data_IF_948345466407
#
_entry.id   IF_948345466407
#
_cell.length_a   1.000
_cell.length_b   1.000
_cell.length_c   1.000
_cell.angle_alpha   90.00
_cell.angle_beta   90.00
_cell.angle_gamma   90.00
#
_symmetry.space_group_name_H-M   'P 1'
#
loop_
_entity.id
_entity.type
_entity.pdbx_description
1 polymer ?
#
# COMPACT_ATOMS: atom_id res chain seq x y z
N UNK A 1 -15.86 0.54 -12.42
CA UNK A 1 -15.08 -0.32 -11.96
C UNK A 1 -14.46 -0.09 -10.65
N UNK A 2 -13.87 0.15 -9.70
CA UNK A 2 -13.76 0.25 -8.59
C UNK A 2 -12.10 0.26 -9.18
N UNK A 3 -11.33 1.47 -8.25
CA UNK A 3 -9.41 1.94 -9.15
C UNK A 3 -8.47 0.99 -8.17
N UNK A 4 -7.64 0.14 -8.42
CA UNK A 4 -6.67 -0.03 -7.37
C UNK A 4 -5.45 0.67 -7.19
N UNK A 5 -4.80 0.52 -6.38
CA UNK A 5 -3.57 1.93 -6.44
C UNK A 5 -2.43 1.33 -5.52
N UNK A 6 -1.83 1.15 -5.83
CA UNK A 6 -0.35 -0.23 -5.54
C UNK A 6 0.66 0.92 -5.15
N UNK A 7 1.36 1.23 -3.93
CA UNK A 7 2.07 1.97 -3.09
C UNK A 7 3.35 0.96 -2.87
N UNK A 8 4.56 1.12 -3.79
CA UNK A 8 5.50 0.31 -3.85
C UNK A 8 7.13 1.16 -3.27
N UNK A 9 8.26 0.15 -2.91
CA UNK A 9 9.41 1.32 -2.76
C UNK A 9 9.94 0.25 -2.02
N UNK A 10 11.70 1.07 -2.02
CA UNK A 10 12.21 0.54 -0.80
C UNK A 10 12.13 0.39 0.78
N UNK A 11 12.64 -0.56 1.33
CA UNK A 11 12.48 -0.16 3.02
C UNK A 11 12.81 0.99 3.32
N UNK A 12 11.95 1.38 4.21
CA UNK A 12 12.40 2.59 5.02
C UNK A 12 12.07 3.74 4.59
N UNK A 13 11.68 3.91 3.12
CA UNK A 13 10.95 5.18 2.51
C UNK A 13 9.98 5.78 3.11
N UNK A 14 9.19 5.05 3.32
CA UNK A 14 7.78 5.64 4.05
C UNK A 14 6.02 5.54 3.07
N UNK A 15 6.34 4.02 2.69
CA UNK A 15 5.13 3.55 2.17
C UNK A 15 4.42 3.84 2.54
N UNK A 16 3.93 3.09 4.20
CA UNK A 16 2.75 3.12 4.46
C UNK A 16 2.14 4.50 5.09
N UNK A 17 3.15 5.37 5.05
CA UNK A 17 2.82 6.72 5.38
C UNK A 17 1.82 7.40 3.88
N UNK A 18 2.81 6.73 3.01
CA UNK A 18 1.95 7.52 1.85
C UNK A 18 0.55 6.94 1.28
N UNK A 19 0.79 5.72 2.04
CA UNK A 19 -0.83 4.66 1.87
C UNK A 19 -1.85 4.88 3.02
N UNK A 20 -1.36 5.81 4.24
CA UNK A 20 -2.11 6.07 4.94
C UNK A 20 -2.69 7.99 4.40
N UNK A 21 -1.87 8.41 4.13
CA UNK A 21 -2.12 9.75 3.44
C UNK A 21 -3.40 9.39 2.14
N UNK A 22 -2.85 8.44 1.27
CA UNK A 22 -3.38 8.31 0.10
C UNK A 22 -5.57 8.10 0.79
N UNK A 23 -5.41 6.85 1.27
CA UNK A 23 -6.65 6.30 2.57
C UNK A 23 -7.38 8.01 3.03
N UNK A 24 -6.89 8.22 3.89
CA UNK A 24 -7.72 9.83 4.38
C UNK A 24 -7.81 11.12 3.56
N UNK A 25 -6.83 10.98 1.88
CA UNK A 25 -7.19 11.75 1.13
C UNK A 25 -8.54 11.58 0.50
N UNK A 26 -8.51 9.76 0.40
CA UNK A 26 -9.61 9.56 -0.63
C UNK A 26 -11.04 9.60 0.22
N UNK A 27 -10.95 9.12 0.98
CA UNK A 27 -11.76 9.07 2.72
C UNK A 27 -12.85 11.08 2.66
N UNK A 28 -11.89 11.67 2.81
CA UNK A 28 -12.44 13.18 3.02
C UNK A 28 -12.92 13.48 1.37
N UNK A 29 -12.64 13.24 0.26
CA UNK A 29 -12.75 13.01 -0.88
C UNK A 29 -14.67 12.44 -0.72
N UNK A 30 -14.88 11.77 -0.21
CA UNK A 30 -16.00 11.28 -0.09
C UNK A 30 -16.35 10.78 -1.33
N UNK A 31 -16.03 10.06 -2.14
CA UNK A 31 -15.92 9.76 -3.67
C UNK A 31 -16.69 8.03 -3.41
N UNK A 32 -16.92 7.36 -2.65
CA UNK A 32 -17.04 5.79 -2.08
C UNK A 32 -16.38 5.33 -1.55
N UNK A 33 -16.54 3.78 -1.42
CA UNK A 33 -16.02 3.69 -0.24
C UNK A 33 -14.44 3.06 -0.71
N UNK A 34 -13.92 2.67 0.35
CA UNK A 34 -12.20 2.82 -0.02
C UNK A 34 -11.65 1.51 1.13
N UNK A 35 -10.75 0.45 0.71
CA UNK A 35 -10.28 -0.27 1.21
C UNK A 35 -9.15 -0.19 0.99
N UNK A 36 -8.33 -0.42 2.44
CA UNK A 36 -7.11 -0.41 2.40
C UNK A 36 -6.58 -1.69 2.61
N UNK A 37 -5.48 -2.08 1.91
CA UNK A 37 -4.85 -3.36 2.39
C UNK A 37 -3.73 -2.86 2.79
N UNK A 38 -3.27 -4.19 3.59
CA UNK A 38 -2.33 -4.10 4.16
C UNK A 38 -1.20 -5.43 4.15
N UNK A 39 -0.24 -5.27 2.72
CA UNK A 39 0.12 -6.39 2.09
C UNK A 39 1.58 -6.36 2.63
N UNK A 40 2.13 -6.10 3.42
CA UNK A 40 3.62 -6.05 4.03
C UNK A 40 2.70 -7.19 5.74
N UNK A 41 3.68 -8.18 5.53
CA UNK A 41 3.96 -8.90 6.78
C UNK A 41 3.96 -8.63 8.22
N UNK A 42 4.61 -7.69 8.42
CA UNK A 42 4.88 -6.77 9.32
C UNK A 42 3.30 -5.86 10.16
N UNK A 43 2.52 -5.87 9.25
CA UNK A 43 1.21 -5.50 9.68
C UNK A 43 1.28 -4.15 10.28
N UNK A 44 1.44 -2.97 9.50
CA UNK A 44 1.60 -1.62 10.59
C UNK A 44 0.80 -0.01 9.79
N UNK A 45 -0.25 -0.96 8.66
CA UNK A 45 -0.92 0.14 8.17
C UNK A 45 -2.23 0.80 9.10
N UNK A 46 -2.53 -0.65 10.04
CA UNK A 46 -3.68 -0.07 10.49
C UNK A 46 -3.10 0.86 12.09
N UNK A 47 -1.89 1.27 12.42
CA UNK A 47 -1.23 1.98 13.33
C UNK A 47 -1.22 3.18 12.47
N UNK A 48 -0.85 3.11 11.08
CA UNK A 48 -1.14 4.47 10.96
C UNK A 48 -2.12 5.13 10.18
N UNK A 49 -3.55 4.41 10.15
CA UNK A 49 -4.74 4.95 9.79
C UNK A 49 -5.28 4.92 11.41
N UNK A 50 -4.71 4.78 12.49
CA UNK A 50 -5.86 4.77 14.11
C UNK A 50 -6.69 3.89 13.70
N UNK A 51 -6.60 3.09 13.78
CA UNK A 51 -6.99 1.78 13.76
C UNK A 51 -6.97 1.07 15.01
N UNK A 52 -8.00 1.54 16.27
CA UNK A 52 -7.61 0.82 17.20
C UNK A 52 -7.94 -0.71 17.79
N UNK A 53 -7.29 -1.63 17.05
CA UNK A 53 -7.13 -2.98 17.31
C UNK A 53 -5.89 -3.47 17.87
N UNK A 54 -6.39 -4.81 18.78
CA UNK A 54 -4.61 -5.18 19.10
C UNK A 54 -4.96 -6.01 17.86
N UNK A 55 -3.43 -6.24 17.64
CA UNK A 55 -2.80 -7.30 16.85
C UNK A 55 -3.55 -8.11 16.32
N UNK A 56 -3.25 -8.83 17.86
CA UNK A 56 -3.56 -10.65 17.94
C UNK A 56 -5.15 -10.79 17.73
N UNK A 57 -6.39 -9.93 17.20
CA UNK A 57 -7.58 -9.73 17.29
C UNK A 57 -7.57 -9.48 15.40
N UNK A 58 -6.57 -8.94 15.01
CA UNK A 58 -6.74 -8.34 13.51
C UNK A 58 -6.76 -9.87 12.92
N UNK A 59 -7.77 -10.51 12.05
CA UNK A 59 -7.92 -11.45 11.56
C UNK A 59 -7.20 -11.18 10.14
N UNK A 60 -5.80 -12.47 9.58
CA UNK A 60 -5.26 -11.65 8.29
C UNK A 60 -5.25 -12.91 7.49
N UNK A 61 -5.23 -12.35 6.47
CA UNK A 61 -5.05 -13.46 5.00
C UNK A 61 -4.34 -15.08 5.09
N UNK A 62 -3.08 -15.05 6.08
CA UNK A 62 -2.25 -15.53 6.36
C UNK A 62 -2.54 -16.66 7.37
N UNK A 63 -3.46 -16.16 8.41
CA UNK A 63 -3.85 -16.99 9.18
C UNK A 63 -5.05 -17.61 8.79
N UNK A 64 -5.88 -16.95 7.75
CA UNK A 64 -7.36 -17.76 7.57
C UNK A 64 -6.76 -18.81 6.61
N UNK A 65 -5.30 -18.55 5.94
CA UNK A 65 -5.17 -19.19 5.28
C UNK A 65 -4.56 -21.13 5.82
N UNK A 66 -3.49 -20.78 6.73
CA UNK A 66 -3.34 -21.78 7.46
C UNK A 66 -4.51 -22.67 8.23
N UNK A 67 -5.66 -21.44 9.10
CA UNK A 67 -6.52 -22.32 9.67
C UNK A 67 -7.67 -23.23 8.31
N UNK A 68 -7.31 -22.78 6.99
CA UNK A 68 -8.11 -23.61 5.89
C UNK A 68 -7.28 -24.97 5.90
N UNK A 69 -6.62 -24.67 5.76
CA UNK A 69 -4.92 -25.70 5.35
C UNK A 69 -5.13 -26.86 6.16
N UNK A 70 -4.98 -26.51 7.88
CA UNK A 70 -5.52 -27.69 9.35
C UNK A 70 -6.99 -28.10 8.77
N UNK A 71 -7.78 -27.64 8.73
CA UNK A 71 -9.20 -28.04 8.73
C UNK A 71 -9.57 -29.07 7.49
N UNK A 72 -8.97 -28.94 6.38
CA UNK A 72 -8.86 -29.60 5.18
C UNK A 72 -8.05 -31.12 5.43
N UNK A 73 -6.73 -30.94 6.42
CA UNK A 73 -6.16 -32.15 6.30
C UNK A 73 -6.61 -33.17 7.50
N UNK A 74 -7.68 -32.36 8.40
CA UNK A 74 -8.16 -32.89 10.00
C UNK A 74 -9.48 -33.24 9.42
N UNK A 75 -9.80 -33.24 8.24
CA UNK A 75 -11.59 -34.23 7.72
C UNK A 75 -12.30 -32.73 8.35
N UNK A 76 -11.98 -31.90 8.44
CA UNK A 76 -12.95 -30.85 8.58
C UNK A 76 -14.28 -30.61 7.82
N UNK A 77 -15.86 -30.14 7.80
CA UNK A 77 -16.69 -30.27 7.27
C UNK A 77 -16.43 -28.86 6.40
N UNK A 78 -16.41 -27.94 5.80
CA UNK A 78 -16.10 -26.56 4.71
C UNK A 78 -17.01 -26.02 4.69
N UNK A 79 -18.25 -26.36 5.52
CA UNK A 79 -19.63 -26.20 5.48
C UNK A 79 -20.30 -26.46 4.38
N UNK A 80 -20.03 -27.33 3.17
CA UNK A 80 -20.33 -28.35 2.06
C UNK A 80 -20.25 -26.75 0.98
N UNK A 81 -18.94 -26.01 1.23
CA UNK A 81 -18.19 -25.13 0.35
C UNK A 81 -17.25 -25.71 -0.25
N UNK A 82 -16.55 -25.33 -1.68
CA UNK A 82 -15.41 -25.40 -2.31
C UNK A 82 -14.71 -25.14 -1.39
N UNK A 83 -12.81 -25.24 -1.36
CA UNK A 83 -12.31 -24.49 -0.34
C UNK A 83 -11.92 -22.90 -1.10
N UNK A 84 -11.83 -22.34 -2.34
CA UNK A 84 -11.40 -21.28 -2.59
C UNK A 84 -12.82 -20.32 -2.66
N UNK A 85 -14.35 -20.91 -2.35
CA UNK A 85 -15.15 -20.30 -1.62
C UNK A 85 -15.51 -20.02 -0.30
N UNK A 86 -14.86 -20.88 0.40
CA UNK A 86 -14.66 -20.89 2.21
C UNK A 86 -13.63 -19.91 2.41
N UNK A 87 -12.35 -20.31 1.53
CA UNK A 87 -11.40 -19.01 1.98
C UNK A 87 -11.80 -17.60 1.75
N UNK A 88 -12.59 -17.41 0.69
CA UNK A 88 -13.22 -15.80 0.06
C UNK A 88 -14.28 -15.81 1.21
N UNK A 89 -15.13 -16.13 1.82
CA UNK A 89 -15.50 -16.17 2.67
C UNK A 89 -15.10 -15.51 3.56
N UNK A 90 -13.96 -16.38 4.07
CA UNK A 90 -13.39 -15.95 5.53
C UNK A 90 -12.55 -14.75 5.60
N UNK A 91 -11.97 -14.26 3.69
CA UNK A 91 -11.38 -13.25 3.85
C UNK A 91 -12.38 -12.02 3.63
N UNK A 92 -13.75 -12.46 3.39
CA UNK A 92 -14.66 -11.26 3.68
C UNK A 92 -14.96 -10.76 4.69
N UNK A 93 -14.99 -11.93 5.85
CA UNK A 93 -14.75 -11.57 7.14
C UNK A 93 -13.71 -11.04 7.98
N UNK A 94 -12.73 -11.16 7.66
CA UNK A 94 -11.64 -10.65 7.81
C UNK A 94 -11.67 -9.16 7.53
N UNK A 95 -12.20 -8.66 6.71
CA UNK A 95 -12.47 -7.12 6.51
C UNK A 95 -12.95 -6.58 7.88
N UNK A 96 -12.03 -5.71 8.56
CA UNK A 96 -12.10 -4.72 9.49
C UNK A 96 -12.93 -3.73 8.97
N UNK A 97 -14.10 -3.40 9.21
CA UNK A 97 -15.01 -2.20 8.69
C UNK A 97 -14.67 -1.15 9.79
N UNK A 98 -14.08 0.17 9.68
CA UNK A 98 -14.20 1.16 10.46
C UNK A 98 -15.51 2.28 8.90
N UNK A 99 -15.67 3.05 10.02
CA UNK A 99 -16.58 4.32 9.67
C UNK A 99 -16.43 4.82 8.09
N UNK A 100 -15.04 5.19 7.90
CA UNK A 100 -15.20 5.76 6.60
C UNK A 100 -14.26 5.22 5.78
N UNK A 101 -13.69 4.05 6.11
CA UNK A 101 -13.04 2.91 5.02
C UNK A 101 -12.87 1.57 5.71
N UNK A 102 -12.37 0.46 5.49
CA UNK A 102 -12.57 -0.69 5.70
C UNK A 102 -10.72 -1.06 5.56
N UNK A 103 -10.60 -2.19 5.96
CA UNK A 103 -9.23 -2.36 6.52
C UNK A 103 -8.64 -4.18 6.12
N UNK A 104 -8.03 -4.73 5.10
CA UNK A 104 -7.57 -5.76 5.37
C UNK A 104 -6.16 -6.12 5.03
N UNK A 105 -5.25 -7.20 6.38
CA UNK A 105 -4.44 -7.35 6.64
C UNK A 105 -4.09 -8.36 6.04
N UNK A 106 -2.62 -8.73 5.29
CA UNK A 106 -2.32 -9.89 4.91
C UNK A 106 -1.28 -10.58 5.91
N UNK A 107 -1.05 -10.10 6.79
CA UNK A 107 -0.12 -10.41 8.27
C UNK A 107 0.67 -11.73 7.69
N UNK A 108 1.52 -12.19 8.59
CA UNK A 108 2.43 -13.45 8.06
C UNK A 108 1.94 -15.01 8.15
N UNK A 109 2.00 -15.36 7.19
CA UNK A 109 1.66 -16.86 7.48
C UNK A 109 2.60 -17.62 8.13
N UNK A 110 2.09 -18.31 9.09
CA UNK A 110 3.13 -19.04 10.48
C UNK A 110 3.18 -20.80 9.65
N UNK A 111 3.91 -21.16 9.31
CA UNK A 111 4.29 -22.57 9.00
C UNK A 111 5.19 -22.76 7.47
N UNK A 112 5.51 -23.99 7.46
CA UNK A 112 6.72 -24.11 5.91
C UNK A 112 4.97 -24.01 4.53
N UNK A 113 5.63 -23.05 3.83
CA UNK A 113 5.01 -22.84 3.01
C UNK A 113 5.25 -21.52 2.03
N UNK A 114 5.34 -21.22 0.82
CA UNK A 114 5.91 -20.08 -0.10
C UNK A 114 4.97 -18.96 0.12
N UNK A 115 5.38 -18.12 0.46
CA UNK A 115 4.33 -16.56 0.43
C UNK A 115 3.71 -16.87 -1.10
N UNK A 116 3.68 -17.09 -1.94
CA UNK A 116 3.19 -17.50 -3.05
C UNK A 116 1.74 -17.99 -3.27
N UNK A 117 1.77 -18.56 -2.30
CA UNK A 117 0.64 -19.31 -2.31
C UNK A 117 -1.07 -18.35 -1.86
N UNK A 118 -0.15 -17.69 -0.44
CA UNK A 118 -1.45 -16.65 0.28
C UNK A 118 -1.04 -15.73 -0.48
N UNK A 119 -0.51 -15.49 -1.36
CA UNK A 119 -0.52 -13.67 -2.14
C UNK A 119 -1.34 -14.36 -3.47
N UNK A 120 -1.64 -15.63 -4.09
CA UNK A 120 -2.44 -15.83 -4.84
C UNK A 120 -3.71 -15.63 -4.56
N UNK A 121 -4.09 -16.14 -3.24
CA UNK A 121 -5.30 -16.42 -2.72
C UNK A 121 -5.73 -14.91 -2.54
N UNK A 122 -4.93 -14.02 -2.10
CA UNK A 122 -5.06 -12.85 -1.96
C UNK A 122 -5.58 -11.89 -3.08
N UNK A 123 -4.89 -12.15 -4.19
CA UNK A 123 -5.20 -11.66 -5.79
C UNK A 123 -6.40 -12.29 -5.88
N UNK A 124 -7.21 -13.35 -5.89
CA UNK A 124 -8.23 -13.49 -6.25
C UNK A 124 -9.59 -12.97 -5.43
N UNK A 125 -9.10 -12.73 -4.13
CA UNK A 125 -9.97 -11.88 -2.72
C UNK A 125 -10.37 -10.77 -3.71
N UNK A 126 -9.16 -9.82 -3.61
CA UNK A 126 -9.02 -8.72 -4.26
C UNK A 126 -9.81 -7.99 -5.66
N UNK A 127 -9.09 -9.07 -6.51
CA UNK A 127 -10.15 -9.06 -7.76
C UNK A 127 -11.86 -8.45 -7.47
N UNK A 128 -11.91 -9.79 -6.53
CA UNK A 128 -13.48 -9.29 -6.38
C UNK A 128 -13.85 -8.60 -5.53
N UNK A 129 -12.93 -7.60 -4.71
CA UNK A 129 -13.55 -6.80 -3.55
C UNK A 129 -13.47 -5.37 -4.45
N UNK A 130 -12.41 -5.37 -5.34
CA UNK A 130 -12.19 -4.13 -6.61
C UNK A 130 -13.46 -4.18 -7.18
N UNK A 131 -14.74 -5.02 -7.11
CA UNK A 131 -16.20 -4.71 -7.90
C UNK A 131 -16.98 -3.72 -7.12
N UNK A 132 -16.29 -4.09 -5.71
CA UNK A 132 -17.34 -3.38 -4.58
C UNK A 132 -17.22 -2.12 -4.42
N UNK A 133 -15.42 -2.25 -4.18
CA UNK A 133 -14.87 -0.85 -3.23
C UNK A 133 -14.87 0.27 -4.90
N UNK A 134 -15.24 1.52 -4.56
CA UNK A 134 -14.43 2.75 -5.46
C UNK A 134 -12.46 2.95 -5.11
N UNK A 135 -12.24 2.42 -4.47
CA UNK A 135 -10.82 2.80 -4.31
C UNK A 135 -10.46 1.46 -3.35
N UNK A 136 -9.15 0.92 -3.97
CA UNK A 136 -8.44 -0.03 -3.13
C UNK A 136 -6.99 -0.04 -3.39
N UNK A 137 -6.61 0.50 -1.53
CA UNK A 137 -4.98 0.90 -2.02
C UNK A 137 -4.13 0.21 -1.25
N UNK A 138 -3.86 -0.21 -1.70
CA UNK A 138 -2.39 -1.74 -1.10
C UNK A 138 -1.36 -0.76 -0.84
N UNK A 139 -1.10 -1.17 0.35
CA UNK A 139 0.64 -1.12 1.21
C UNK A 139 1.48 -2.10 0.71
N UNK A 140 2.37 -2.16 -0.14
CA UNK A 140 3.35 -3.50 -0.42
C UNK A 140 4.20 -3.69 0.26
N UNK A 141 4.66 -4.77 0.77
CA UNK A 141 6.21 -4.72 1.85
C UNK A 141 7.29 -4.19 0.64
N UNK A 142 8.51 -4.15 1.32
CA UNK A 142 9.66 -3.75 0.89
C UNK A 142 10.25 -4.49 -0.13
N UNK A 143 10.38 -4.19 -1.63
CA UNK A 143 10.62 -4.69 -2.91
C UNK A 143 9.18 -5.24 -3.94
N UNK A 144 9.49 -5.55 -4.80
CA UNK A 144 8.15 -6.24 -5.95
C UNK A 144 7.96 -7.63 -5.97
N UNK A 145 8.54 -8.32 -4.94
CA UNK A 145 8.17 -9.87 -4.96
C UNK A 145 6.71 -10.04 -4.68
N UNK A 146 5.75 -8.69 -4.10
CA UNK A 146 5.26 -9.08 -3.66
C UNK A 146 3.56 -8.50 -5.21
N UNK A 147 4.27 -7.70 -5.91
CA UNK A 147 3.55 -7.18 -7.07
C UNK A 147 3.70 -7.84 -8.30
N UNK A 148 4.82 -8.93 -7.91
CA UNK A 148 4.81 -10.19 -8.76
C UNK A 148 3.54 -10.88 -9.13
N UNK A 149 2.84 -11.38 -10.46
CA UNK A 149 1.75 -12.24 -10.85
C UNK A 149 1.09 -12.43 -10.03
N UNK A 150 1.21 -12.69 -8.85
CA UNK A 150 1.09 -13.83 -7.46
C UNK A 150 -0.17 -12.66 -6.54
N UNK A 151 0.01 -11.61 -6.95
CA UNK A 151 -0.95 -10.54 -5.88
C UNK A 151 -2.02 -9.24 -6.34
N UNK A 152 -1.50 -8.83 -7.86
CA UNK A 152 -2.30 -8.14 -8.46
C UNK A 152 -2.07 -8.37 -10.12
N UNK A 153 -3.41 -8.78 -10.81
CA UNK A 153 -3.45 -8.64 -12.18
C UNK A 153 -3.01 -7.39 -12.73
N UNK A 154 -3.90 -6.23 -12.42
CA UNK A 154 -4.47 -4.94 -13.26
C UNK A 154 -4.10 -3.92 -12.11
N UNK A 155 -3.64 -3.16 -11.75
CA UNK A 155 -2.95 -1.82 -11.15
C UNK A 155 -3.70 -0.51 -11.86
N UNK A 156 -4.42 0.35 -11.38
CA UNK A 156 -4.81 1.66 -12.39
C UNK A 156 -3.82 2.49 -12.05
N UNK A 157 -3.12 2.63 -10.39
CA UNK A 157 -1.70 3.40 -10.30
C UNK A 157 -1.35 2.61 -9.43
N UNK A 158 0.14 3.10 -9.86
CA UNK A 158 1.29 2.94 -8.98
C UNK A 158 2.23 3.87 -8.77
N UNK A 159 1.89 3.73 -7.73
CA UNK A 159 3.02 4.86 -6.64
C UNK A 159 4.15 4.23 -6.21
N UNK A 160 5.31 4.35 -6.52
CA UNK A 160 6.56 4.24 -5.98
C UNK A 160 7.48 5.29 -5.31
N UNK A 161 7.75 5.25 -4.38
CA UNK A 161 8.01 5.87 -3.21
C UNK A 161 9.68 5.80 -3.06
N UNK A 162 10.48 6.77 -3.33
CA UNK A 162 11.87 6.94 -3.32
C UNK A 162 12.23 7.84 -1.75
N UNK A 163 13.18 7.72 -1.20
CA UNK A 163 13.58 8.84 -0.35
C UNK A 163 14.92 9.29 -1.35
N UNK A 164 15.19 10.42 -0.94
CA UNK A 164 15.95 11.77 -1.31
C UNK A 164 17.77 11.29 -1.45
N UNK A 165 18.09 9.74 -2.01
CA UNK A 165 19.01 9.11 -2.05
C UNK A 165 19.11 8.22 -3.16
N UNK A 166 20.50 8.44 -3.81
CA UNK A 166 20.65 7.97 -5.20
C UNK A 166 20.33 6.01 -5.10
N UNK A 167 21.20 6.03 -3.95
CA UNK A 167 20.32 4.32 -4.05
C UNK A 167 18.94 4.12 -3.81
N UNK A 168 18.01 4.61 -3.40
CA UNK A 168 16.57 5.03 -3.61
C UNK A 168 16.10 4.90 -5.02
N UNK A 169 16.53 5.77 -5.67
CA UNK A 169 16.29 6.43 -7.08
C UNK A 169 16.78 5.20 -7.97
N UNK A 170 17.31 4.73 -7.51
CA UNK A 170 18.16 3.69 -8.59
C UNK A 170 17.09 2.12 -8.19
N UNK A 171 17.01 1.98 -6.96
CA UNK A 171 15.92 0.63 -6.55
C UNK A 171 14.88 1.35 -7.23
N UNK A 172 13.85 2.25 -7.30
CA UNK A 172 12.71 3.03 -7.94
C UNK A 172 12.98 2.51 -8.80
N UNK A 173 14.32 2.89 -9.71
CA UNK A 173 13.99 2.50 -11.16
C UNK A 173 14.19 0.84 -11.98
N UNK A 174 14.78 0.33 -10.63
CA UNK A 174 14.56 -1.31 -10.38
C UNK A 174 13.06 -1.57 -10.75
N UNK A 175 12.27 -1.08 -9.40
CA UNK A 175 10.64 -1.46 -9.50
C UNK A 175 10.27 -1.22 -10.42
N UNK A 176 10.25 0.20 -11.05
CA UNK A 176 9.59 0.19 -12.85
C UNK A 176 9.98 -0.51 -13.78
N UNK A 177 11.28 -0.99 -13.50
CA UNK A 177 11.61 -2.15 -15.08
C UNK A 177 11.12 -3.57 -14.77
N UNK A 178 10.84 -3.70 -13.41
CA UNK A 178 10.43 -5.23 -13.10
C UNK A 178 9.00 -5.75 -13.47
N UNK A 179 8.10 -4.30 -13.10
CA UNK A 179 7.01 -4.68 -13.60
C UNK A 179 6.47 -4.98 -15.28
N UNK A 180 7.75 -4.04 -16.13
CA UNK A 180 7.21 -4.27 -17.22
C UNK A 180 7.37 -5.80 -17.60
N UNK A 181 8.66 -6.63 -16.95
CA UNK A 181 9.31 -7.71 -17.26
C UNK A 181 8.24 -9.16 -16.71
N UNK A 182 7.24 -8.55 -15.07
CA UNK A 182 6.39 -9.45 -14.70
C UNK A 182 5.13 -9.42 -15.65
N UNK A 183 5.03 -8.62 -16.71
CA UNK A 183 3.56 -8.02 -17.24
C UNK A 183 2.48 -8.43 -16.74
N UNK A 184 2.71 -7.51 -15.32
CA UNK A 184 1.45 -6.81 -14.77
C UNK A 184 1.46 -5.81 -15.65
N UNK A 185 0.15 -5.50 -15.68
CA UNK A 185 -0.60 -4.59 -16.09
C UNK A 185 -0.79 -3.02 -15.45
N UNK A 186 0.19 -2.55 -15.16
CA UNK A 186 0.22 -0.80 -14.94
C UNK A 186 -0.69 0.23 -15.55
N UNK A 187 -1.55 0.99 -15.47
CA UNK A 187 -2.28 1.88 -16.32
C UNK A 187 -1.30 3.03 -16.30
N UNK A 188 -1.00 3.91 -14.67
CA UNK A 188 -0.44 4.75 -14.54
C UNK A 188 0.68 4.64 -13.66
N UNK A 189 1.90 5.13 -13.74
CA UNK A 189 2.67 4.83 -12.96
C UNK A 189 3.71 6.24 -12.42
N UNK A 190 3.89 6.45 -11.37
CA UNK A 190 4.49 7.75 -10.69
C UNK A 190 5.21 7.71 -9.78
N UNK A 191 6.68 8.13 -9.54
CA UNK A 191 7.60 8.39 -8.50
C UNK A 191 7.24 9.48 -7.60
N UNK A 192 7.37 9.32 -6.21
CA UNK A 192 7.25 10.59 -5.45
C UNK A 192 8.35 10.16 -4.87
N UNK A 193 9.40 10.96 -4.52
CA UNK A 193 10.56 11.40 -3.12
C UNK A 193 9.88 11.93 -2.12
N UNK A 194 10.57 11.35 -1.01
CA UNK A 194 9.68 11.69 0.15
C UNK A 194 11.39 11.81 0.98
N UNK A 195 10.76 12.78 1.89
CA UNK A 195 11.52 13.56 2.97
C UNK A 195 12.60 13.97 2.23
N UNK A 196 12.46 15.15 1.38
CA UNK A 196 13.61 15.34 0.83
C UNK A 196 14.30 16.93 1.94
N UNK A 197 15.31 17.16 1.83
CA UNK A 197 15.50 18.11 2.58
C UNK A 197 14.92 19.08 2.19
N UNK A 198 14.87 20.10 3.47
CA UNK A 198 14.56 21.99 2.82
C UNK A 198 15.30 22.50 2.86
N UNK A 199 15.55 23.84 2.24
CA UNK A 199 16.86 24.86 1.65
C UNK A 199 15.92 26.14 3.32
N UNK A 200 16.88 26.94 3.03
CA UNK A 200 16.87 28.09 4.50
C UNK A 200 15.39 28.83 4.18
N UNK A 201 14.78 28.46 2.85
CA UNK A 201 13.50 28.92 2.77
C UNK A 201 12.26 28.14 3.56
N UNK A 202 12.55 27.05 3.53
CA UNK A 202 12.09 25.83 4.03
C UNK A 202 11.18 25.19 2.62
N UNK A 203 11.67 25.67 1.30
CA UNK A 203 11.39 24.78 0.10
C UNK A 203 12.15 23.53 0.30
N UNK A 204 11.63 22.25 -0.73
CA UNK A 204 12.17 20.98 -0.74
C UNK A 204 12.87 21.26 -1.82
N UNK A 205 14.65 20.45 -1.60
CA UNK A 205 15.75 21.16 -2.45
C UNK A 205 16.04 19.67 -2.85
N UNK A 206 15.42 19.17 -3.88
CA UNK A 206 15.77 18.18 -4.59
C UNK A 206 17.19 18.47 -5.25
N UNK A 207 18.38 17.63 -4.69
CA UNK A 207 19.15 17.87 -5.49
C UNK A 207 19.12 17.37 -7.19
N UNK A 208 20.41 18.25 -7.68
CA UNK A 208 20.16 18.40 -9.62
C UNK A 208 20.88 17.41 -9.99
N UNK A 209 21.29 16.33 -9.29
CA UNK A 209 21.98 15.00 -9.28
C UNK A 209 21.01 13.57 -9.15
N UNK A 210 20.01 14.16 -8.23
CA UNK A 210 19.29 13.17 -8.23
C UNK A 210 17.85 13.44 -9.33
N UNK A 211 17.81 14.56 -9.49
CA UNK A 211 16.72 14.58 -10.99
C UNK A 211 17.02 14.09 -11.86
N UNK A 212 18.71 14.47 -11.99
CA UNK A 212 19.05 13.50 -13.68
C UNK A 212 19.05 11.94 -13.41
N UNK A 213 19.28 11.43 -12.67
CA UNK A 213 19.34 10.53 -12.41
C UNK A 213 18.50 9.59 -12.16
N UNK A 214 16.64 10.24 -11.86
CA UNK A 214 15.30 10.10 -11.92
C UNK A 214 14.89 10.25 -13.59
N UNK A 215 15.59 11.16 -14.48
CA UNK A 215 15.28 11.48 -15.64
C UNK A 215 16.21 10.36 -16.54
N UNK A 216 17.27 9.67 -16.10
CA UNK A 216 18.01 8.78 -16.52
C UNK A 216 17.34 7.34 -16.31
N UNK A 217 16.66 6.92 -15.70
CA UNK A 217 15.88 5.32 -14.71
C UNK A 217 14.57 5.84 -15.94
N UNK A 218 14.23 6.88 -16.23
CA UNK A 218 12.92 7.07 -16.73
C UNK A 218 10.94 7.18 -16.20
N UNK A 219 11.97 7.75 -14.99
CA UNK A 219 10.44 7.80 -13.30
C UNK A 219 9.84 8.87 -13.90
N UNK A 220 8.74 8.77 -14.25
CA UNK A 220 7.91 9.91 -13.81
C UNK A 220 7.55 10.70 -12.84
N UNK A 221 8.41 11.63 -12.52
CA UNK A 221 8.02 12.23 -11.07
C UNK A 221 6.74 13.13 -11.23
N UNK A 222 5.49 12.32 -10.11
CA UNK A 222 4.55 13.46 -9.71
C UNK A 222 5.02 14.33 -8.50
N UNK A 223 5.84 14.53 -7.95
CA UNK A 223 6.07 15.09 -7.02
C UNK A 223 7.09 15.14 -5.96
N UNK A 224 7.82 15.84 -4.90
CA UNK A 224 8.25 15.54 -3.29
C UNK A 224 7.81 16.13 -2.05
N UNK A 225 7.91 15.47 -1.21
CA UNK A 225 7.64 15.63 -0.27
C UNK A 225 8.84 16.00 0.83
N UNK A 226 8.52 16.99 1.57
CA UNK A 226 9.59 17.80 2.32
C UNK A 226 10.04 16.76 3.57
N UNK A 227 11.02 16.77 4.37
CA UNK A 227 11.22 16.59 5.95
C UNK A 227 10.34 17.21 6.48
N UNK A 228 9.65 16.76 7.25
CA UNK A 228 8.77 17.47 7.90
C UNK A 228 8.98 16.64 9.23
N UNK A 229 8.93 17.72 10.29
CA UNK A 229 9.43 17.23 11.56
C UNK A 229 8.01 16.25 12.61
N UNK A 230 7.19 17.49 12.06
CA UNK A 230 5.51 16.79 12.35
C UNK A 230 5.26 15.05 12.59
N UNK A 231 5.71 14.60 11.09
CA UNK A 231 5.50 13.30 10.30
C UNK A 231 6.55 12.26 11.84
N UNK A 232 7.94 13.02 11.82
CA UNK A 232 8.77 11.90 12.69
C UNK A 232 8.62 12.42 14.02
N UNK A 233 7.56 13.29 14.62
CA UNK A 233 6.98 13.21 15.63
C UNK A 233 5.55 12.27 15.83
N UNK A 234 4.75 12.12 15.13
CA UNK A 234 3.76 11.86 14.85
C UNK A 234 3.99 9.87 15.14
N UNK A 235 5.01 9.66 14.11
CA UNK A 235 5.86 7.91 13.89
C UNK A 235 6.71 7.69 15.59
N UNK A 236 6.75 8.74 16.16
CA UNK A 236 7.89 8.42 17.50
C UNK A 236 6.65 8.32 18.19
N UNK A 237 5.68 9.26 18.29
CA UNK A 237 4.59 8.58 19.16
C UNK A 237 3.20 7.47 18.66
N UNK A 238 3.56 6.87 17.91
CA UNK A 238 2.86 6.11 17.25
C UNK A 238 0.90 6.82 17.27
N UNK A 239 1.19 8.10 16.65
CA UNK A 239 0.00 9.09 16.46
C UNK A 239 -0.96 8.61 15.44
N UNK A 240 -2.33 8.36 14.71
CA UNK A 240 -2.62 8.19 13.50
C UNK A 240 -1.98 9.37 12.27
N UNK A 241 -1.68 8.75 11.12
CA UNK A 241 -1.44 10.00 10.06
C UNK A 241 -2.62 11.21 9.70
N UNK A 242 -3.99 10.27 9.44
CA UNK A 242 -4.84 11.32 9.77
C UNK A 242 -5.13 12.63 10.78
N UNK A 243 -4.21 12.44 11.59
CA UNK A 243 -4.35 13.17 12.64
C UNK A 243 -2.80 14.63 12.58
N UNK A 244 -2.44 14.38 11.40
CA UNK A 244 -1.21 15.81 10.83
C UNK A 244 -1.91 16.74 10.48
N UNK A 245 -1.74 17.71 10.89
CA UNK A 245 -2.08 18.77 10.38
C UNK A 245 -2.54 19.19 8.61
N UNK A 246 -3.56 19.79 8.50
CA UNK A 246 -3.81 20.26 7.38
C UNK A 246 -2.64 20.83 6.66
N UNK A 247 -2.51 22.13 7.50
CA UNK A 247 -1.19 23.30 6.80
C UNK A 247 0.25 22.51 7.18
N UNK A 248 0.48 20.98 7.95
CA UNK A 248 2.02 20.57 7.45
C UNK A 248 2.26 20.96 6.09
N UNK A 249 3.57 20.95 5.76
CA UNK A 249 4.53 20.76 4.48
C UNK A 249 4.59 18.88 4.02
N UNK A 250 4.78 18.39 4.80
CA UNK A 250 3.90 16.91 4.28
C UNK A 250 2.73 16.79 3.66
N UNK A 251 1.48 16.94 4.23
CA UNK A 251 0.26 17.03 3.90
C UNK A 251 -0.08 17.89 2.47
N UNK A 252 0.19 19.39 2.67
CA UNK A 252 0.19 19.91 1.55
C UNK A 252 1.10 19.68 0.47
N UNK A 253 2.15 19.47 0.06
CA UNK A 253 2.94 18.61 -0.99
C UNK A 253 2.39 17.40 -1.46
N UNK A 254 1.46 16.01 -0.49
CA UNK A 254 1.28 15.00 -1.05
C UNK A 254 -0.36 15.63 -1.38
N UNK A 255 -1.21 16.65 -1.25
CA UNK A 255 -2.50 16.81 -2.04
C UNK A 255 -2.30 17.02 -3.53
N UNK A 256 -0.91 18.11 -2.98
CA UNK A 256 -0.85 18.65 -4.65
C UNK A 256 0.18 17.70 -5.66
N UNK A 257 0.76 16.45 -5.10
CA UNK A 257 0.91 15.14 -6.24
C UNK A 257 -0.26 14.40 -5.92
N UNK A 258 -1.18 14.35 -5.59
CA UNK A 258 -2.39 13.62 -5.90
C UNK A 258 -3.65 14.51 -7.01
N UNK A 259 -3.61 15.52 -6.52
CA UNK A 259 -4.12 17.04 -7.09
C UNK A 259 -3.69 16.76 -8.64
N UNK A 260 -2.52 15.86 -9.19
CA UNK A 260 -1.48 16.13 -10.65
C UNK A 260 -1.82 14.89 -11.05
N UNK A 261 -2.29 13.84 -10.27
CA UNK A 261 -2.59 12.52 -10.85
C UNK A 261 -4.27 12.53 -11.26
N UNK A 262 -4.64 12.76 -12.74
CA UNK A 262 -5.72 12.69 -12.97
C UNK A 262 -6.73 11.19 -12.82
N UNK A 263 -5.87 9.91 -12.65
CA UNK A 263 -7.14 9.08 -11.98
C UNK A 263 -7.55 9.13 -10.61
N UNK A 264 -6.72 9.90 -9.74
CA UNK A 264 -7.26 10.23 -8.27
C UNK A 264 -7.94 11.21 -7.80
N UNK A 265 -8.51 12.09 -8.81
CA UNK A 265 -9.25 13.11 -9.02
C UNK A 265 -10.40 13.17 -9.39
#
# INVERSE_FOLDING_TARGET
MGKTIAVAGKGGVGKTLISALLVNHLVRRNNGAVLAVDADPSTNLHLALGVDIDFDELETVGGIREETLVDVQGGGNLAGMSKPDYFDMRVQQAIWEEDDFDLLAMGRPEGPGCYCAANNMLRVSLDRLSGVYRYVVIDNEAGLEHLSRRTTRDVDVLLIVSDASMRSILAAGGVSRLIDDLHTKVEEQYLIVNRVPVDESGQPDLPQLLRKAIEEQGLNLAGVIPMDPIVAEFDALGKPVGDIPADSATRQAFDKIVASIPSLN
#
